data_IF_936861450915
#
_entry.id   IF_936861450915
#
_cell.length_a   1.000
_cell.length_b   1.000
_cell.length_c   1.000
_cell.angle_alpha   90.00
_cell.angle_beta   90.00
_cell.angle_gamma   90.00
#
_symmetry.space_group_name_H-M   'P 1'
#
loop_
_entity.id
_entity.type
_entity.pdbx_description
1 polymer ?
#
# COMPACT_ATOMS: atom_id res chain seq x y z
N UNK A 1 -9.98 -10.53 -16.22
CA UNK A 1 -9.16 -10.06 -14.84
C UNK A 1 -8.23 -11.29 -15.08
N UNK A 2 -7.06 -10.53 -15.89
CA UNK A 2 -5.30 -11.30 -15.86
C UNK A 2 -5.03 -12.16 -14.85
N UNK A 3 -4.85 -13.37 -15.05
CA UNK A 3 -4.29 -14.42 -14.03
C UNK A 3 -3.68 -14.01 -12.66
N UNK A 4 -4.21 -13.94 -12.00
CA UNK A 4 -3.83 -14.08 -10.54
C UNK A 4 -2.20 -14.32 -10.02
N UNK A 5 -0.81 -13.47 -10.03
CA UNK A 5 0.11 -13.92 -9.80
C UNK A 5 0.44 -14.15 -8.58
N UNK A 6 0.61 -15.16 -7.76
CA UNK A 6 0.79 -15.24 -6.57
C UNK A 6 1.55 -14.44 -5.84
N UNK A 7 2.20 -14.45 -6.72
CA UNK A 7 3.59 -13.97 -6.23
C UNK A 7 3.56 -12.22 -5.83
N UNK A 8 2.90 -11.62 -6.91
CA UNK A 8 2.61 -10.03 -6.74
C UNK A 8 1.32 -10.23 -5.70
N UNK A 9 0.57 -10.77 -5.17
CA UNK A 9 -0.69 -10.39 -4.69
C UNK A 9 0.29 -10.90 -3.31
N UNK A 10 1.15 -11.49 -3.12
CA UNK A 10 2.27 -11.47 -1.73
C UNK A 10 2.76 -10.37 -1.26
N UNK A 11 3.38 -9.62 -2.67
CA UNK A 11 4.46 -8.35 -2.39
C UNK A 11 3.08 -7.59 -2.30
N UNK A 12 1.86 -7.45 -2.84
CA UNK A 12 1.07 -6.56 -2.47
C UNK A 12 0.85 -6.46 -1.39
N UNK A 13 0.36 -7.47 -0.49
CA UNK A 13 0.15 -7.65 0.86
C UNK A 13 1.06 -7.00 2.03
N UNK A 14 2.61 -7.34 1.56
CA UNK A 14 3.94 -6.85 2.40
C UNK A 14 3.95 -5.76 1.95
N UNK A 15 3.94 -5.26 1.28
CA UNK A 15 3.77 -3.29 0.82
C UNK A 15 2.87 -2.98 1.55
N UNK A 16 1.77 -3.14 1.79
CA UNK A 16 0.34 -2.81 2.26
C UNK A 16 1.65 -2.84 3.60
N UNK A 17 0.90 -3.67 4.01
CA UNK A 17 1.60 -3.99 6.07
C UNK A 17 2.72 -3.18 6.15
N UNK A 18 3.73 -2.37 5.58
CA UNK A 18 4.81 -2.26 5.95
C UNK A 18 4.88 -0.66 5.82
N UNK A 19 4.13 -0.05 5.00
CA UNK A 19 3.84 1.53 4.37
C UNK A 19 2.60 1.89 5.53
N UNK A 20 1.40 0.81 5.66
CA UNK A 20 0.73 1.07 7.04
C UNK A 20 1.33 1.44 7.98
N UNK A 21 2.59 0.31 8.75
CA UNK A 21 3.40 0.78 9.46
C UNK A 21 4.16 1.51 9.68
N UNK A 22 4.96 2.34 8.84
CA UNK A 22 5.94 3.49 8.56
C UNK A 22 4.68 4.25 8.40
N UNK A 23 3.52 4.59 7.82
CA UNK A 23 3.04 5.83 8.05
C UNK A 23 2.59 6.34 9.69
N UNK A 24 2.29 4.89 10.21
CA UNK A 24 1.55 5.16 12.18
C UNK A 24 3.16 5.84 12.53
N UNK A 25 4.96 4.87 12.61
CA UNK A 25 5.64 5.23 13.19
C UNK A 25 6.00 6.78 12.75
N UNK A 26 6.52 6.88 11.32
CA UNK A 26 7.12 8.25 10.84
C UNK A 26 6.71 9.87 10.65
N UNK A 27 5.16 9.74 9.60
CA UNK A 27 4.48 10.59 9.42
C UNK A 27 3.98 11.59 11.00
N UNK A 28 4.64 12.46 10.96
CA UNK A 28 4.44 13.09 12.41
C UNK A 28 4.06 14.78 11.17
N UNK A 29 3.28 14.92 10.33
CA UNK A 29 2.72 15.85 9.42
C UNK A 29 1.02 15.51 9.94
N UNK A 30 0.59 16.49 10.51
CA UNK A 30 -0.83 16.85 10.90
C UNK A 30 -1.62 16.76 9.73
N UNK A 31 -1.00 16.92 8.30
CA UNK A 31 -2.15 16.89 7.39
C UNK A 31 -2.20 15.52 6.57
N UNK A 32 -1.59 14.37 7.49
CA UNK A 32 -1.62 13.09 7.35
C UNK A 32 -2.03 12.42 8.58
N UNK A 33 -2.47 12.87 9.25
CA UNK A 33 -2.75 12.07 10.37
C UNK A 33 -3.66 11.04 11.13
N UNK A 34 -4.31 10.73 9.66
CA UNK A 34 -5.66 9.84 9.39
C UNK A 34 -5.50 9.42 8.32
N UNK A 35 -4.35 8.91 8.08
CA UNK A 35 -4.58 8.16 6.50
C UNK A 35 -4.45 6.85 6.51
N UNK A 36 -5.42 6.05 5.81
CA UNK A 36 -5.75 4.67 5.55
C UNK A 36 -5.23 3.92 4.44
N UNK A 37 -4.19 2.98 4.61
CA UNK A 37 -3.85 2.57 3.12
C UNK A 37 -4.95 1.37 2.48
N UNK A 38 -5.57 1.28 1.25
CA UNK A 38 -6.84 0.67 1.58
C UNK A 38 -6.67 -0.16 0.20
N UNK A 39 -5.77 -0.51 -1.08
CA UNK A 39 -5.23 -1.09 -1.56
C UNK A 39 -4.16 -0.94 -2.72
N UNK A 40 -2.97 -2.04 -2.05
CA UNK A 40 -1.68 -2.14 -3.06
C UNK A 40 -2.19 -2.97 -4.54
N UNK A 41 -1.98 -2.29 -5.65
CA UNK A 41 -1.60 -3.22 -6.76
C UNK A 41 0.00 -3.44 -7.32
N UNK A 42 0.21 -4.69 -8.10
CA UNK A 42 1.70 -4.60 -8.17
C UNK A 42 1.88 -4.89 -9.38
N UNK A 43 2.57 -4.62 -10.21
CA UNK A 43 2.49 -4.87 -12.03
C UNK A 43 2.95 -6.48 -12.07
N UNK A 44 2.59 -7.29 -13.05
CA UNK A 44 2.75 -8.71 -13.23
C UNK A 44 4.41 -9.01 -13.23
N UNK A 45 4.79 -8.06 -13.36
CA UNK A 45 6.37 -7.67 -13.56
C UNK A 45 7.00 -7.19 -12.36
N UNK A 46 6.33 -6.93 -11.30
CA UNK A 46 6.76 -6.90 -10.37
C UNK A 46 7.73 -5.75 -10.04
N UNK A 47 7.96 -4.77 -11.30
CA UNK A 47 8.69 -3.29 -11.26
C UNK A 47 7.96 -2.14 -10.75
N UNK A 48 6.75 -2.30 -10.18
CA UNK A 48 5.94 -0.79 -10.29
C UNK A 48 4.90 -1.45 -9.11
N UNK A 49 4.79 -0.66 -7.87
CA UNK A 49 3.56 -0.72 -7.16
C UNK A 49 2.57 0.66 -6.97
N UNK A 50 1.45 0.36 -7.06
CA UNK A 50 0.75 1.77 -7.05
C UNK A 50 -0.28 1.56 -5.25
N UNK A 51 0.33 2.26 -4.89
CA UNK A 51 -0.51 2.25 -3.29
C UNK A 51 -1.72 3.67 -3.31
N UNK A 52 -3.12 2.89 -3.26
CA UNK A 52 -4.26 3.65 -2.72
C UNK A 52 -4.52 3.57 -1.35
N UNK A 53 -4.75 5.30 -0.96
CA UNK A 53 -4.95 5.44 0.42
C UNK A 53 -6.29 6.22 0.09
N UNK A 54 -6.69 6.53 1.66
CA UNK A 54 -7.49 7.55 2.08
C UNK A 54 -7.33 8.39 2.60
N UNK A 55 -7.66 9.34 3.54
CA UNK A 55 -7.51 10.64 4.97
C UNK A 55 -8.87 10.34 5.27
N UNK A 56 -8.92 9.84 6.32
CA UNK A 56 -10.09 10.55 6.99
C UNK A 56 -10.14 12.16 7.74
N UNK A 57 -10.94 12.97 7.02
CA UNK A 57 -10.76 14.18 7.51
C UNK A 57 -12.08 14.90 8.09
#
# INVERSE_FOLDING_TARGET
MAGTNPRAARIAALIQRVVASSIERELHDKRLASITVTEVRVTNDLQIAKVYWTQLG
#
